data_IF_305982783317
#
_entry.id   IF_305982783317
#
_cell.length_a   1.000
_cell.length_b   1.000
_cell.length_c   1.000
_cell.angle_alpha   90.00
_cell.angle_beta   90.00
_cell.angle_gamma   90.00
#
_symmetry.space_group_name_H-M   'P 1'
#
loop_
_entity.id
_entity.type
_entity.pdbx_description
1 polymer ?
#
# COMPACT_ATOMS: atom_id res chain seq x y z
N UNK A 1 20.16 39.52 -24.81
CA UNK A 1 19.85 37.99 -23.98
C UNK A 1 18.68 37.72 -24.80
N UNK A 2 18.42 36.55 -25.71
CA UNK A 2 17.93 36.14 -26.52
C UNK A 2 17.11 34.84 -26.02
N UNK A 3 16.54 34.87 -25.07
CA UNK A 3 15.92 33.71 -24.42
C UNK A 3 14.91 32.84 -25.32
N UNK A 4 15.08 31.19 -25.77
CA UNK A 4 14.25 30.47 -26.08
C UNK A 4 13.75 29.85 -25.55
N UNK A 5 12.54 30.34 -25.79
CA UNK A 5 11.34 29.36 -25.51
C UNK A 5 11.13 27.82 -25.70
N UNK A 6 11.44 26.80 -24.90
CA UNK A 6 10.84 25.56 -24.96
C UNK A 6 9.38 25.11 -24.82
N UNK A 7 8.20 24.90 -25.40
CA UNK A 7 7.16 24.62 -25.31
C UNK A 7 7.03 22.92 -24.98
N UNK A 8 6.01 22.74 -24.00
CA UNK A 8 5.51 21.31 -24.00
C UNK A 8 5.55 20.67 -25.09
N UNK A 9 6.05 19.73 -25.72
CA UNK A 9 5.54 18.66 -27.00
C UNK A 9 3.98 17.99 -26.99
N UNK A 10 3.44 17.91 -28.27
CA UNK A 10 2.38 16.31 -28.09
C UNK A 10 3.24 15.39 -27.86
N UNK A 11 2.54 14.91 -26.17
CA UNK A 11 3.18 13.97 -25.93
C UNK A 11 2.07 12.16 -26.20
N UNK A 12 1.16 12.60 -26.80
CA UNK A 12 0.40 11.62 -27.32
C UNK A 12 -0.52 11.69 -27.87
N UNK A 13 -1.32 11.20 -28.24
CA UNK A 13 -3.00 11.18 -29.26
C UNK A 13 -3.69 11.46 -28.33
N UNK A 14 -4.63 12.80 -28.38
CA UNK A 14 -5.53 13.23 -27.17
C UNK A 14 -5.66 14.11 -26.10
N UNK A 15 -3.84 13.98 -25.78
CA UNK A 15 -3.58 14.26 -24.38
C UNK A 15 -3.32 15.81 -24.57
N UNK A 16 -3.89 16.92 -23.96
CA UNK A 16 -4.43 18.57 -23.57
C UNK A 16 -3.49 19.04 -22.59
N UNK A 17 -3.44 18.24 -21.38
CA UNK A 17 -2.22 18.84 -20.17
C UNK A 17 -1.59 17.48 -19.96
N UNK A 18 -0.46 17.78 -19.32
CA UNK A 18 0.09 17.06 -18.38
C UNK A 18 0.66 17.83 -17.06
N UNK A 19 0.67 16.82 -16.17
CA UNK A 19 1.08 17.23 -14.59
C UNK A 19 2.97 17.29 -14.79
N UNK A 20 3.54 18.47 -14.07
CA UNK A 20 4.60 18.00 -13.98
C UNK A 20 5.18 17.48 -12.56
N UNK A 21 5.77 16.30 -12.84
CA UNK A 21 5.87 15.34 -11.73
C UNK A 21 7.28 15.56 -11.17
N UNK A 22 8.21 15.17 -11.95
CA UNK A 22 9.65 15.92 -11.34
C UNK A 22 10.53 16.73 -12.66
N UNK A 23 11.46 17.58 -12.17
CA UNK A 23 12.56 18.05 -12.45
C UNK A 23 13.69 17.74 -12.59
N UNK A 24 14.45 17.61 -13.24
CA UNK A 24 16.03 17.02 -13.44
C UNK A 24 16.69 17.81 -13.07
N UNK A 25 16.29 19.01 -13.87
CA UNK A 25 17.20 20.14 -13.93
C UNK A 25 16.84 21.39 -12.91
N UNK A 26 17.63 22.10 -12.28
CA UNK A 26 17.42 23.54 -11.55
C UNK A 26 17.63 25.05 -12.80
N UNK A 27 17.75 25.79 -12.34
CA UNK A 27 17.83 27.45 -12.52
C UNK A 27 19.51 27.52 -12.62
N UNK A 28 19.86 27.87 -13.81
CA UNK A 28 21.35 27.97 -14.02
C UNK A 28 22.02 26.58 -14.52
N UNK A 29 21.42 25.30 -14.40
CA UNK A 29 22.20 23.97 -14.86
C UNK A 29 22.49 24.39 -16.29
N UNK A 30 23.67 23.69 -16.51
CA UNK A 30 23.64 23.76 -18.44
C UNK A 30 23.35 21.78 -18.25
N UNK A 31 22.95 22.00 -19.75
CA UNK A 31 22.52 20.84 -20.28
C UNK A 31 22.39 20.35 -21.79
N UNK A 32 22.92 19.45 -22.13
CA UNK A 32 23.02 19.09 -23.13
C UNK A 32 21.14 18.48 -24.51
N UNK A 33 21.47 18.50 -25.36
CA UNK A 33 20.89 17.64 -26.29
C UNK A 33 20.35 16.29 -26.04
N UNK A 34 18.93 16.14 -25.69
CA UNK A 34 18.68 14.49 -25.14
C UNK A 34 18.86 14.43 -23.69
N UNK A 35 19.46 15.60 -22.94
CA UNK A 35 19.56 15.00 -21.31
C UNK A 35 17.65 15.34 -21.12
N UNK A 36 17.75 14.31 -19.83
CA UNK A 36 16.26 14.56 -19.19
C UNK A 36 16.07 15.69 -18.41
N UNK A 37 15.36 16.80 -18.97
CA UNK A 37 14.81 17.94 -18.37
C UNK A 37 13.51 17.46 -17.43
N UNK A 38 12.52 16.97 -17.67
CA UNK A 38 11.31 17.04 -16.51
C UNK A 38 10.84 15.71 -16.94
N UNK A 39 9.96 15.14 -16.17
CA UNK A 39 9.27 14.21 -16.19
C UNK A 39 7.20 14.63 -16.17
N UNK A 40 6.90 14.58 -17.29
CA UNK A 40 5.26 14.94 -16.97
C UNK A 40 3.87 13.26 -17.09
N UNK A 41 3.23 13.90 -16.25
CA UNK A 41 2.04 12.90 -16.10
C UNK A 41 1.08 12.60 -16.80
N UNK A 42 0.64 12.30 -17.66
CA UNK A 42 -0.21 12.39 -18.73
C UNK A 42 -1.56 11.45 -18.27
N UNK A 43 -2.84 10.94 -18.38
CA UNK A 43 -3.97 10.40 -18.10
C UNK A 43 -3.64 9.13 -18.46
N UNK A 44 -2.59 8.79 -19.26
CA UNK A 44 -1.88 7.45 -20.01
C UNK A 44 -0.34 6.97 -19.24
N UNK A 45 0.49 7.66 -19.51
CA UNK A 45 1.47 7.31 -18.81
C UNK A 45 2.52 8.66 -18.36
N UNK A 46 3.62 8.05 -17.45
CA UNK A 46 4.62 9.32 -17.39
C UNK A 46 5.48 9.30 -18.48
N UNK A 47 6.01 10.46 -19.17
CA UNK A 47 6.78 10.74 -20.14
C UNK A 47 7.92 11.71 -19.82
N UNK A 48 9.26 10.99 -20.01
CA UNK A 48 10.78 11.85 -19.58
C UNK A 48 10.31 13.10 -20.47
N UNK A 49 10.94 14.14 -20.84
CA UNK A 49 10.64 15.21 -21.83
C UNK A 49 12.09 15.66 -22.02
N UNK A 50 13.14 15.24 -22.78
CA UNK A 50 14.34 15.54 -23.23
C UNK A 50 14.49 16.99 -23.78
N UNK A 51 15.82 17.80 -23.52
CA UNK A 51 16.58 18.92 -24.04
C UNK A 51 16.29 19.07 -25.59
N UNK A 52 15.91 19.81 -26.07
CA UNK A 52 16.00 20.06 -27.41
C UNK A 52 17.05 20.52 -28.20
N UNK A 53 17.89 21.10 -26.93
CA UNK A 53 19.21 21.85 -27.84
C UNK A 53 20.12 21.89 -26.18
N UNK A 54 20.58 22.31 -26.53
CA UNK A 54 22.53 22.60 -25.44
C UNK A 54 22.21 23.95 -25.28
N UNK A 55 22.32 24.80 -23.83
CA UNK A 55 22.13 25.53 -23.22
C UNK A 55 22.15 25.63 -21.83
N UNK A 56 21.56 27.06 -20.81
CA UNK A 56 21.55 26.94 -19.45
C UNK A 56 20.61 27.45 -19.62
N UNK A 57 19.61 26.83 -18.46
CA UNK A 57 18.41 26.56 -17.89
C UNK A 57 18.09 28.38 -17.17
N UNK A 58 17.38 28.89 -17.71
CA UNK A 58 17.19 30.56 -17.30
C UNK A 58 15.51 30.62 -16.46
N UNK A 59 15.10 30.10 -16.88
CA UNK A 59 13.52 29.71 -16.16
C UNK A 59 12.66 28.40 -16.07
N UNK A 60 11.88 27.66 -15.10
CA UNK A 60 11.53 27.04 -15.38
C UNK A 60 9.83 27.38 -15.21
N UNK A 61 9.06 26.95 -15.93
CA UNK A 61 7.55 27.51 -15.67
C UNK A 61 6.79 26.32 -15.10
N UNK A 62 6.16 26.14 -14.02
CA UNK A 62 5.42 25.17 -13.59
C UNK A 62 6.12 24.39 -12.45
N UNK A 63 5.68 24.58 -11.23
CA UNK A 63 6.19 23.96 -9.80
C UNK A 63 5.87 21.89 -10.06
N UNK A 64 6.36 21.28 -9.36
CA UNK A 64 6.25 19.94 -9.32
C UNK A 64 4.44 20.29 -8.72
N UNK A 65 3.65 19.30 -9.32
CA UNK A 65 2.64 19.02 -9.07
C UNK A 65 1.41 19.77 -10.10
N UNK A 66 2.12 20.94 -11.08
CA UNK A 66 1.34 21.80 -11.70
C UNK A 66 1.00 21.28 -13.17
N UNK A 67 -0.58 21.73 -13.44
CA UNK A 67 -0.75 21.26 -14.51
C UNK A 67 -0.41 22.13 -15.84
N UNK A 68 0.43 21.68 -17.12
CA UNK A 68 1.08 22.60 -18.12
C UNK A 68 -0.06 22.00 -19.56
N UNK A 69 -0.35 22.78 -20.02
CA UNK A 69 -1.03 22.23 -21.24
C UNK A 69 -0.07 22.43 -22.41
N UNK A 70 -0.48 21.16 -23.47
CA UNK A 70 0.39 21.23 -24.45
C UNK A 70 0.57 22.59 -25.21
N UNK A 71 1.97 22.59 -25.64
CA UNK A 71 2.08 24.52 -26.44
C UNK A 71 2.39 25.14 -25.28
N UNK A 72 2.10 25.18 -24.01
CA UNK A 72 2.67 25.61 -23.07
C UNK A 72 4.21 26.02 -23.14
N UNK A 73 4.61 27.60 -22.69
CA UNK A 73 5.86 27.35 -21.91
C UNK A 73 6.08 26.48 -21.01
N UNK A 74 7.54 25.65 -20.85
CA UNK A 74 8.22 24.62 -19.88
C UNK A 74 9.32 25.26 -20.02
N UNK A 75 10.22 25.64 -20.66
CA UNK A 75 11.75 26.20 -20.22
C UNK A 75 12.11 26.90 -21.19
N UNK A 76 12.90 27.72 -20.60
CA UNK A 76 13.20 28.91 -21.08
C UNK A 76 14.82 28.79 -21.10
N UNK A 77 15.89 29.01 -22.20
CA UNK A 77 17.23 28.53 -22.42
C UNK A 77 17.83 29.88 -22.40
N UNK A 78 18.81 29.98 -22.05
CA UNK A 78 19.71 31.44 -21.90
C UNK A 78 20.60 30.68 -23.26
N UNK A 79 21.10 31.81 -24.20
CA UNK A 79 22.06 31.21 -25.36
C UNK A 79 22.96 31.95 -24.99
N UNK A 80 23.81 31.47 -23.79
CA UNK A 80 25.01 32.04 -24.07
C UNK A 80 26.07 31.64 -25.32
N UNK A 81 25.97 32.61 -26.05
CA UNK A 81 26.79 32.65 -27.50
C UNK A 81 27.23 30.96 -27.85
N UNK A 82 27.16 30.98 -28.86
CA UNK A 82 27.82 30.39 -30.15
C UNK A 82 26.46 30.38 -31.48
N UNK A 83 26.30 30.88 -32.64
CA UNK A 83 25.37 30.82 -33.83
C UNK A 83 25.80 30.29 -34.60
N UNK A 84 25.71 29.47 -35.73
CA UNK A 84 24.76 30.54 -36.83
C UNK A 84 23.32 30.09 -37.00
N UNK A 85 23.24 31.40 -37.67
CA UNK A 85 21.28 31.31 -38.44
C UNK A 85 20.82 30.67 -39.34
N UNK A 86 20.11 29.67 -39.76
CA UNK A 86 19.03 29.97 -40.49
C UNK A 86 17.82 30.61 -40.47
N UNK A 87 17.05 31.48 -41.32
CA UNK A 87 16.39 32.07 -41.52
C UNK A 87 14.85 31.65 -42.30
N UNK A 88 13.63 31.05 -41.72
CA UNK A 88 12.49 31.22 -42.32
C UNK A 88 11.36 31.64 -42.03
N UNK A 89 10.79 32.89 -42.62
CA UNK A 89 9.64 33.68 -42.28
C UNK A 89 8.37 32.81 -42.76
N UNK A 90 7.66 32.70 -41.54
CA UNK A 90 6.48 32.31 -41.86
C UNK A 90 5.31 32.74 -41.27
N UNK A 91 4.54 33.44 -42.33
CA UNK A 91 3.11 34.32 -41.76
C UNK A 91 2.33 33.58 -40.67
N UNK A 92 1.68 35.18 -40.09
CA UNK A 92 0.45 35.03 -39.37
C UNK A 92 -0.41 34.78 -40.28
N UNK A 93 -1.47 34.41 -40.04
CA UNK A 93 -3.41 34.65 -40.03
C UNK A 93 -4.06 34.87 -38.76
N UNK A 94 -4.68 35.91 -39.62
CA UNK A 94 -5.76 36.81 -38.48
C UNK A 94 -6.87 36.31 -38.37
N UNK A 95 -7.45 37.23 -37.16
CA UNK A 95 -8.72 35.87 -36.54
C UNK A 95 -10.27 36.41 -37.10
N UNK A 96 -10.99 35.16 -37.45
CA UNK A 96 -12.09 35.49 -38.20
C UNK A 96 -13.10 35.19 -36.73
N UNK A 97 -14.32 36.08 -36.83
CA UNK A 97 -15.17 36.30 -36.13
C UNK A 97 -16.34 35.50 -35.57
N UNK A 98 -16.05 35.76 -34.40
CA UNK A 98 -17.57 35.33 -33.73
C UNK A 98 -18.89 35.18 -34.50
N UNK A 99 -19.44 33.88 -34.37
CA UNK A 99 -20.96 33.94 -34.31
C UNK A 99 -21.45 33.34 -33.27
N UNK A 100 -22.45 34.42 -32.46
CA UNK A 100 -23.48 33.53 -31.51
C UNK A 100 -24.33 32.87 -32.06
N UNK A 101 -25.14 31.90 -31.68
CA UNK A 101 -26.57 31.63 -31.83
C UNK A 101 -27.25 31.75 -30.80
N UNK A 102 -28.08 32.56 -30.76
CA UNK A 102 -29.49 32.62 -29.41
C UNK A 102 -30.13 32.01 -28.90
N UNK A 103 -30.34 32.40 -27.66
CA UNK A 103 -31.07 32.10 -26.53
C UNK A 103 -32.48 31.40 -26.96
N UNK A 104 -33.61 30.29 -26.80
CA UNK A 104 -34.64 30.44 -26.70
C UNK A 104 -35.06 29.19 -26.05
N UNK A 105 -36.07 29.32 -25.15
CA UNK A 105 -37.09 28.55 -23.90
C UNK A 105 -36.61 27.56 -23.16
N UNK A 106 -36.81 28.01 -22.25
CA UNK A 106 -37.15 27.51 -20.53
C UNK A 106 -38.38 26.35 -20.52
N UNK A 107 -38.24 25.31 -19.96
CA UNK A 107 -39.26 24.73 -19.33
C UNK A 107 -39.68 24.67 -18.28
N UNK A 108 -40.38 24.73 -17.91
CA UNK A 108 -41.24 24.66 -16.27
C UNK A 108 -40.42 23.90 -15.84
N UNK A 109 -40.45 24.01 -14.68
CA UNK A 109 -40.01 23.18 -13.01
C UNK A 109 -41.33 22.54 -12.53
N UNK A 110 -41.74 21.49 -12.42
CA UNK A 110 -43.20 21.52 -11.17
C UNK A 110 -43.22 21.35 -9.87
N UNK A 111 -44.14 21.67 -9.56
CA UNK A 111 -44.10 21.91 -7.91
C UNK A 111 -44.18 21.09 -7.30
N UNK A 112 -43.31 21.18 -6.16
CA UNK A 112 -42.92 20.29 -5.06
C UNK A 112 -44.02 20.55 -4.16
N UNK A 113 -44.56 19.15 -3.70
CA UNK A 113 -45.63 18.78 -2.58
C UNK A 113 -44.83 19.61 -1.45
N UNK A 114 -45.94 19.94 -0.63
CA UNK A 114 -45.65 20.56 1.07
C UNK A 114 -45.22 19.47 1.96
N UNK A 115 -44.26 20.64 2.87
CA UNK A 115 -43.58 19.64 3.84
C UNK A 115 -44.66 19.11 5.22
N UNK A 116 -44.26 18.03 5.01
CA UNK A 116 -45.42 16.91 6.25
C UNK A 116 -44.43 17.46 7.63
N UNK A 117 -44.82 17.84 8.53
CA UNK A 117 -44.64 18.36 9.94
C UNK A 117 -44.36 16.92 10.66
N UNK A 118 -43.29 16.50 10.82
CA UNK A 118 -42.89 15.68 11.81
C UNK A 118 -42.25 15.78 13.05
N UNK A 119 -43.46 15.62 14.35
CA UNK A 119 -43.01 16.22 15.45
C UNK A 119 -41.81 15.32 16.12
N UNK A 120 -40.76 15.84 16.57
CA UNK A 120 -39.69 15.64 17.07
C UNK A 120 -40.15 14.14 18.35
N UNK A 121 -39.80 12.98 17.93
CA UNK A 121 -39.87 11.85 19.05
C UNK A 121 -39.03 12.33 19.50
N UNK A 122 -38.64 11.81 21.20
CA UNK A 122 -37.67 11.99 22.11
C UNK A 122 -36.71 10.90 21.87
N UNK A 123 -35.83 10.93 22.06
CA UNK A 123 -34.87 9.56 22.55
C UNK A 123 -35.25 8.57 23.80
N UNK A 124 -34.93 7.05 23.58
CA UNK A 124 -35.11 6.60 24.80
C UNK A 124 -34.13 6.67 26.04
N UNK A 125 -34.16 6.74 27.18
CA UNK A 125 -33.51 6.70 27.82
C UNK A 125 -32.33 5.96 27.43
N UNK A 126 -30.92 6.35 27.54
CA UNK A 126 -29.40 6.14 27.28
C UNK A 126 -29.55 5.25 28.63
N UNK A 127 -29.17 3.97 28.77
CA UNK A 127 -28.99 3.26 30.20
C UNK A 127 -27.11 4.17 31.06
N UNK A 128 -27.78 4.06 32.07
CA UNK A 128 -26.55 4.71 32.88
C UNK A 128 -25.80 3.83 32.99
N UNK A 129 -24.61 3.66 32.77
CA UNK A 129 -23.15 2.88 32.59
C UNK A 129 -22.35 3.67 34.01
N UNK A 130 -23.27 2.17 34.95
CA UNK A 130 -22.29 2.33 36.57
C UNK A 130 -20.95 2.94 35.98
N UNK A 131 -20.10 3.91 36.52
CA UNK A 131 -18.86 4.18 37.14
C UNK A 131 -18.21 2.56 37.57
N UNK A 132 -16.90 2.17 36.55
CA UNK A 132 -16.43 0.97 37.43
C UNK A 132 -15.38 1.61 38.75
N UNK A 133 -15.96 0.67 39.70
CA UNK A 133 -15.12 1.26 40.43
C UNK A 133 -13.45 1.24 40.49
N UNK A 134 -12.85 2.09 40.98
CA UNK A 134 -11.57 2.13 41.11
C UNK A 134 -10.62 0.85 41.28
N UNK A 135 -10.21 0.03 40.02
CA UNK A 135 -9.07 -1.35 40.45
C UNK A 135 -8.17 -0.08 41.43
N UNK A 136 -7.52 -1.32 42.21
CA UNK A 136 -6.59 -1.13 43.25
C UNK A 136 -5.62 -0.69 42.37
N UNK A 137 -4.95 0.25 42.75
CA UNK A 137 -3.57 0.91 42.74
C UNK A 137 -2.38 -0.19 42.57
N UNK A 138 -1.54 -0.33 41.66
CA UNK A 138 -0.50 -1.44 41.64
C UNK A 138 0.31 -0.25 42.38
N UNK A 139 0.52 -0.73 42.95
CA UNK A 139 1.96 0.14 43.93
C UNK A 139 3.12 0.54 42.86
N UNK A 140 3.48 1.40 42.18
CA UNK A 140 5.05 1.09 41.73
C UNK A 140 6.02 1.32 42.88
N UNK A 141 7.09 -0.16 42.19
CA UNK A 141 8.04 -0.04 42.82
C UNK A 141 8.94 1.11 42.89
N UNK A 142 8.51 1.92 44.65
CA UNK A 142 9.04 2.68 45.54
C UNK A 142 10.90 2.74 45.01
N UNK A 143 11.22 4.01 44.28
CA UNK A 143 12.48 4.31 43.88
C UNK A 143 12.84 4.37 45.41
N UNK A 144 13.61 3.35 46.15
CA UNK A 144 14.86 3.23 46.92
C UNK A 144 15.94 3.98 46.42
N UNK A 145 15.84 5.14 46.89
CA UNK A 145 16.86 6.21 47.16
C UNK A 145 17.49 5.45 48.29
N UNK A 146 19.00 5.39 47.92
CA UNK A 146 20.42 4.57 48.59
C UNK A 146 20.35 5.21 50.06
N UNK A 147 20.28 4.47 50.72
CA UNK A 147 21.11 4.40 52.07
C UNK A 147 20.35 3.44 53.37
N UNK A 148 20.59 2.36 53.05
CA UNK A 148 20.55 1.27 54.66
C UNK A 148 21.07 0.28 54.43
N UNK A 149 22.48 -0.39 55.48
CA UNK A 149 22.94 -1.04 55.59
C UNK A 149 23.22 -2.54 55.59
N UNK A 150 22.57 -2.89 54.01
CA UNK A 150 22.03 -4.46 53.68
C UNK A 150 23.19 -4.77 53.08
N UNK A 151 23.63 -5.67 53.35
CA UNK A 151 24.32 -6.89 53.10
C UNK A 151 24.92 -6.86 51.65
N UNK A 152 25.66 -6.14 51.05
CA UNK A 152 25.24 -6.16 49.14
C UNK A 152 25.47 -7.77 48.90
N UNK A 153 24.64 -8.20 48.07
CA UNK A 153 24.09 -9.73 47.31
C UNK A 153 25.36 -9.96 46.59
N UNK A 154 26.43 -10.61 46.79
CA UNK A 154 27.59 -11.33 46.30
C UNK A 154 27.94 -12.99 46.53
N UNK A 155 28.37 -13.38 45.67
CA UNK A 155 29.25 -15.02 45.82
C UNK A 155 30.82 -14.93 47.00
N UNK A 156 30.73 -15.49 47.46
CA UNK A 156 32.08 -15.55 48.21
C UNK A 156 33.14 -15.33 47.64
N UNK A 157 33.56 -16.00 46.24
CA UNK A 157 34.39 -15.62 45.07
C UNK A 157 34.35 -14.08 44.88
N UNK A 158 33.19 -13.52 44.39
CA UNK A 158 33.16 -11.84 44.19
C UNK A 158 33.55 -11.02 45.34
N UNK A 159 33.41 -11.56 46.21
CA UNK A 159 33.70 -11.09 47.82
C UNK A 159 35.18 -11.15 48.51
N UNK A 160 35.65 -12.40 48.14
CA UNK A 160 36.86 -12.27 48.14
C UNK A 160 37.73 -11.23 47.26
N UNK A 161 37.45 -11.32 45.74
CA UNK A 161 38.11 -10.42 44.69
C UNK A 161 37.76 -9.25 45.14
N UNK A 162 37.01 -8.78 45.40
CA UNK A 162 36.54 -7.04 45.79
C UNK A 162 37.48 -7.08 46.89
N UNK A 163 37.94 -7.63 47.92
CA UNK A 163 38.58 -7.16 49.26
C UNK A 163 39.96 -7.47 48.73
N UNK A 164 40.53 -8.11 47.40
CA UNK A 164 41.52 -8.03 47.13
C UNK A 164 42.15 -6.71 46.40
N UNK A 165 41.01 -6.32 45.51
CA UNK A 165 41.04 -5.16 44.74
C UNK A 165 40.91 -4.24 45.35
N UNK A 166 40.40 -3.65 46.81
CA UNK A 166 40.19 -3.06 47.55
C UNK A 166 38.95 -2.59 47.24
N UNK A 167 38.03 -2.90 46.78
CA UNK A 167 36.59 -2.18 46.21
C UNK A 167 35.43 -2.56 47.20
N UNK A 168 34.78 -1.72 47.62
CA UNK A 168 33.80 -1.54 49.01
C UNK A 168 32.22 -2.23 47.92
N UNK A 169 32.31 -3.40 48.02
CA UNK A 169 31.01 -3.68 47.00
C UNK A 169 29.38 -3.16 47.22
N UNK A 170 29.37 -2.68 48.22
CA UNK A 170 28.14 -1.25 48.32
C UNK A 170 27.96 -0.53 47.08
N UNK A 171 28.93 -0.15 46.63
CA UNK A 171 29.67 0.81 45.54
C UNK A 171 29.51 0.33 44.30
N UNK A 172 29.01 -1.60 44.11
CA UNK A 172 29.23 -1.82 43.20
C UNK A 172 27.75 -2.47 42.52
N UNK A 173 27.13 -1.85 41.42
CA UNK A 173 25.49 -2.52 41.06
C UNK A 173 25.89 -3.84 40.47
N UNK A 174 25.06 -4.16 41.30
CA UNK A 174 24.95 -6.29 40.80
C UNK A 174 24.10 -5.95 39.44
N UNK A 175 24.27 -6.82 38.20
CA UNK A 175 23.24 -6.75 37.00
C UNK A 175 22.48 -8.57 37.22
N UNK A 176 23.07 -9.12 38.45
CA UNK A 176 22.18 -10.15 38.66
C UNK A 176 20.91 -10.40 39.12
N UNK A 177 20.40 -11.73 39.42
CA UNK A 177 18.50 -11.70 39.92
C UNK A 177 19.08 -11.14 41.32
N UNK A 178 17.61 -10.68 41.62
CA UNK A 178 17.76 -10.05 43.13
C UNK A 178 18.41 -8.68 43.28
N UNK A 179 19.20 -8.15 42.04
CA UNK A 179 20.74 -7.13 42.38
C UNK A 179 21.74 -7.76 42.69
N UNK A 180 22.24 -9.30 42.34
CA UNK A 180 23.63 -9.80 42.84
C UNK A 180 24.88 -9.30 41.90
N UNK A 181 25.68 -9.27 42.58
CA UNK A 181 27.08 -8.97 41.97
C UNK A 181 27.73 -10.01 41.65
N UNK A 182 28.03 -9.92 40.66
CA UNK A 182 28.43 -10.99 39.48
C UNK A 182 30.09 -10.55 39.48
N UNK A 183 30.79 -11.74 39.00
CA UNK A 183 32.09 -11.11 38.52
C UNK A 183 32.61 -9.91 37.69
N UNK A 184 31.53 -9.97 36.68
CA UNK A 184 31.49 -9.12 35.55
C UNK A 184 31.64 -7.05 35.77
N UNK A 185 30.47 -7.61 36.93
CA UNK A 185 29.97 -5.61 37.38
C UNK A 185 31.74 -6.23 38.29
N UNK A 186 31.93 -6.30 38.86
CA UNK A 186 33.30 -6.24 39.80
C UNK A 186 34.40 -5.68 38.55
N UNK A 187 33.97 -6.09 37.68
CA UNK A 187 35.68 -6.39 36.59
C UNK A 187 35.28 -4.88 36.07
N UNK A 188 33.92 -4.70 35.43
CA UNK A 188 33.77 -3.58 35.01
C UNK A 188 33.73 -1.98 35.79
N UNK A 189 33.38 -2.24 36.96
CA UNK A 189 33.66 -1.25 38.27
C UNK A 189 35.14 -1.19 38.54
N UNK A 190 35.37 -1.70 38.42
CA UNK A 190 37.31 -1.56 38.56
C UNK A 190 38.04 -1.16 37.37
N UNK A 191 37.52 -1.33 36.24
CA UNK A 191 38.03 -0.89 34.55
C UNK A 191 37.49 0.62 34.84
N UNK A 192 36.72 1.17 35.42
CA UNK A 192 35.99 2.25 35.23
C UNK A 192 36.77 3.29 36.31
N UNK A 193 37.60 2.87 37.44
CA UNK A 193 38.51 4.05 37.90
C UNK A 193 37.55 3.76 39.41
N UNK A 194 36.58 2.79 39.71
CA UNK A 194 35.92 3.04 40.46
C UNK A 194 34.82 4.10 41.03
N UNK A 195 34.68 4.50 39.69
CA UNK A 195 33.28 5.11 39.27
C UNK A 195 32.22 4.83 38.85
N UNK A 196 30.83 4.87 39.67
CA UNK A 196 29.98 4.02 39.06
C UNK A 196 29.71 4.79 37.60
N UNK A 197 30.07 3.92 36.75
CA UNK A 197 29.34 4.75 35.23
C UNK A 197 27.70 4.41 35.27
N UNK A 198 27.07 5.50 35.66
CA UNK A 198 25.53 5.01 35.59
C UNK A 198 25.65 4.99 33.99
N UNK A 199 24.53 4.20 33.47
CA UNK A 199 24.51 3.44 32.24
C UNK A 199 24.12 5.39 31.59
N UNK A 200 24.93 5.40 30.40
CA UNK A 200 24.72 6.08 30.03
C UNK A 200 23.19 7.10 29.52
N UNK A 201 22.94 8.04 29.98
CA UNK A 201 21.13 7.92 29.91
C UNK A 201 21.33 7.88 28.35
N UNK A 202 19.83 6.61 28.50
CA UNK A 202 19.47 6.28 26.87
C UNK A 202 18.74 7.98 25.78
N UNK A 203 19.49 8.13 24.85
CA UNK A 203 18.98 9.54 24.48
C UNK A 203 17.86 9.17 24.21
N UNK A 204 16.47 9.05 24.75
CA UNK A 204 15.27 8.94 24.17
C UNK A 204 14.81 10.88 24.40
N UNK A 205 15.54 11.72 24.93
CA UNK A 205 14.90 12.65 25.62
C UNK A 205 15.04 13.95 24.54
N UNK A 206 15.81 13.55 23.23
CA UNK A 206 15.37 15.07 22.63
C UNK A 206 13.94 14.52 21.77
N UNK A 207 13.43 15.92 22.14
CA UNK A 207 11.87 16.08 21.51
C UNK A 207 12.10 16.37 19.83
N UNK A 208 11.54 15.48 18.89
CA UNK A 208 11.95 15.62 17.63
C UNK A 208 10.62 17.03 17.30
N UNK A 209 10.84 17.91 16.91
CA UNK A 209 9.94 19.25 16.31
C UNK A 209 9.89 19.04 14.37
N UNK A 210 10.30 18.57 13.55
CA UNK A 210 10.35 18.17 12.39
C UNK A 210 9.38 17.86 11.96
N UNK A 211 8.78 19.01 10.90
CA UNK A 211 7.62 18.37 10.14
C UNK A 211 8.22 18.61 9.21
N UNK A 212 8.10 17.24 7.85
CA UNK A 212 8.22 17.31 6.38
C UNK A 212 6.69 17.61 5.94
N UNK A 213 6.49 18.47 5.01
CA UNK A 213 5.86 18.51 4.30
C UNK A 213 5.87 18.00 3.09
N UNK A 214 5.34 16.90 2.61
CA UNK A 214 5.31 16.53 0.95
C UNK A 214 4.41 16.79 0.81
N UNK A 215 4.47 17.13 -0.88
CA UNK A 215 3.30 17.52 -2.22
C UNK A 215 2.88 15.90 -2.92
N UNK A 216 1.54 15.83 -2.51
CA UNK A 216 1.12 14.71 -3.06
C UNK A 216 0.93 14.91 -4.51
N UNK A 217 1.51 14.22 -5.41
CA UNK A 217 1.35 14.35 -7.06
C UNK A 217 1.87 13.68 -7.76
N UNK A 218 1.32 13.31 -9.12
CA UNK A 218 1.83 12.21 -9.95
C UNK A 218 0.72 10.65 -9.65
N UNK A 219 1.37 9.63 -9.75
CA UNK A 219 0.87 8.18 -9.04
C UNK A 219 0.12 8.50 -8.09
N UNK A 220 0.84 8.75 -7.00
CA UNK A 220 0.30 8.85 -5.38
C UNK A 220 -0.76 9.92 -5.56
N UNK A 221 -1.11 11.06 -6.52
CA UNK A 221 -2.46 11.87 -6.22
C UNK A 221 -3.46 10.56 -7.12
N UNK A 222 -3.07 9.96 -7.97
CA UNK A 222 -4.31 9.47 -8.94
C UNK A 222 -4.92 8.23 -7.86
N UNK A 223 -3.73 7.49 -7.35
CA UNK A 223 -4.35 6.52 -5.94
C UNK A 223 -5.03 6.99 -5.20
N UNK A 224 -4.81 8.30 -4.73
CA UNK A 224 -5.37 9.16 -3.61
C UNK A 224 -6.32 9.33 -4.03
N UNK A 225 -6.86 9.42 -5.41
CA UNK A 225 -8.61 10.33 -5.88
C UNK A 225 -8.62 8.57 -6.45
N UNK A 226 -8.22 7.60 -6.90
CA UNK A 226 -9.37 6.04 -6.97
C UNK A 226 -9.43 5.54 -5.78
N UNK A 227 -8.20 5.31 -4.65
CA UNK A 227 -9.08 5.14 -2.97
C UNK A 227 -9.82 5.89 -2.91
N UNK A 228 -10.12 6.93 -2.63
CA UNK A 228 -11.22 8.22 -2.16
C UNK A 228 -12.68 7.91 -3.30
N UNK A 229 -12.40 8.22 -4.55
CA UNK A 229 -13.60 7.37 -5.00
C UNK A 229 -13.92 5.70 -4.60
N UNK A 230 -13.43 4.78 -5.06
CA UNK A 230 -13.93 3.79 -4.49
C UNK A 230 -15.12 3.64 -2.54
N UNK A 231 -13.85 4.35 -1.93
CA UNK A 231 -14.39 3.95 -0.33
C UNK A 231 -15.37 5.23 -0.03
N UNK A 232 -15.95 6.37 -1.21
CA UNK A 232 -17.00 7.02 -1.26
C UNK A 232 -18.31 6.55 -1.48
N UNK A 233 -18.16 6.04 -2.95
CA UNK A 233 -19.44 5.49 -3.54
C UNK A 233 -19.58 3.86 -3.26
N UNK A 234 -18.46 3.15 -2.60
CA UNK A 234 -18.62 2.05 -2.56
C UNK A 234 -19.69 1.70 -0.99
N UNK A 235 -20.46 1.00 -0.27
CA UNK A 235 -20.77 0.86 0.57
C UNK A 235 -19.71 -0.64 0.72
N UNK A 236 -18.88 -0.91 1.49
CA UNK A 236 -18.13 -1.27 1.63
C UNK A 236 -18.74 -2.51 2.77
N UNK A 237 -18.69 -3.94 2.84
CA UNK A 237 -18.94 -4.86 3.86
C UNK A 237 -18.02 -5.77 3.82
N UNK A 238 -17.41 -6.02 4.98
CA UNK A 238 -15.93 -6.62 5.15
C UNK A 238 -16.48 -8.48 5.67
N UNK A 239 -16.01 -9.15 5.01
CA UNK A 239 -16.08 -10.58 5.42
C UNK A 239 -15.06 -11.60 6.09
N UNK A 240 -14.76 -12.11 6.75
CA UNK A 240 -13.70 -13.17 7.49
C UNK A 240 -14.04 -14.21 8.14
N UNK A 241 -12.74 -14.79 7.41
CA UNK A 241 -12.80 -16.48 7.46
C UNK A 241 -11.34 -16.78 7.80
N UNK A 242 -11.32 -17.80 8.55
CA UNK A 242 -10.19 -18.50 9.06
C UNK A 242 -9.87 -20.11 7.99
N UNK A 243 -8.85 -20.30 7.39
CA UNK A 243 -9.03 -21.66 6.23
C UNK A 243 -7.76 -22.32 6.96
N UNK A 244 -8.12 -23.35 7.26
CA UNK A 244 -7.13 -24.75 7.07
C UNK A 244 -6.59 -25.25 6.65
N UNK A 245 -5.67 -24.51 6.11
CA UNK A 245 -4.12 -24.82 4.62
C UNK A 245 -3.29 -25.93 5.16
N UNK A 246 -3.31 -27.14 5.58
CA UNK A 246 -2.30 -27.73 5.97
C UNK A 246 -2.02 -28.82 4.82
N UNK A 247 -2.62 -29.19 4.40
CA UNK A 247 -2.92 -29.94 3.30
C UNK A 247 -2.57 -29.55 2.10
N UNK A 248 -2.66 -28.09 2.19
CA UNK A 248 -2.54 -27.19 0.49
C UNK A 248 -1.45 -27.11 0.77
N UNK A 249 -0.14 -26.99 2.37
CA UNK A 249 1.14 -26.90 2.80
C UNK A 249 1.44 -27.95 2.11
N UNK A 250 1.27 -29.16 2.38
CA UNK A 250 1.80 -30.31 2.09
C UNK A 250 2.31 -30.52 0.64
N UNK A 251 0.67 -30.27 -0.14
CA UNK A 251 0.59 -30.36 -1.72
C UNK A 251 1.85 -29.14 -2.55
N UNK A 252 1.76 -28.07 -1.63
CA UNK A 252 2.54 -26.68 -2.19
C UNK A 252 4.08 -27.60 -2.27
N UNK A 253 4.64 -28.17 -1.20
CA UNK A 253 6.21 -28.38 -0.78
C UNK A 253 6.17 -29.76 -1.43
N UNK A 254 5.45 -30.34 -1.71
CA UNK A 254 5.44 -31.80 -2.56
C UNK A 254 5.69 -30.97 -4.27
N UNK A 255 4.97 -30.37 -4.54
CA UNK A 255 5.24 -29.90 -6.12
C UNK A 255 5.99 -28.94 -6.30
N UNK A 256 7.13 -28.36 -4.92
CA UNK A 256 8.01 -27.61 -5.11
C UNK A 256 9.00 -28.25 -5.15
N UNK A 257 9.16 -29.56 -4.48
CA UNK A 257 10.49 -30.59 -4.13
C UNK A 257 10.58 -31.39 -5.70
N UNK A 258 9.46 -31.57 -6.35
CA UNK A 258 9.41 -32.35 -7.65
C UNK A 258 9.18 -31.27 -9.13
N UNK A 259 8.91 -30.31 -9.19
CA UNK A 259 8.79 -29.61 -10.00
C UNK A 259 10.40 -29.59 -10.87
N UNK A 260 10.08 -29.55 -11.98
CA UNK A 260 11.18 -29.00 -13.33
C UNK A 260 11.92 -27.71 -13.07
N UNK A 261 13.19 -28.05 -13.52
CA UNK A 261 14.09 -26.62 -13.50
C UNK A 261 13.10 -25.22 -14.11
N UNK A 262 12.38 -25.36 -14.81
CA UNK A 262 11.88 -24.29 -15.58
C UNK A 262 10.19 -24.12 -15.18
N UNK A 263 10.16 -24.94 -14.25
CA UNK A 263 8.94 -24.22 -13.39
C UNK A 263 8.91 -23.14 -12.38
N UNK A 264 7.65 -22.44 -12.30
CA UNK A 264 8.43 -21.63 -11.33
C UNK A 264 7.82 -22.06 -9.82
N UNK A 265 8.52 -21.79 -9.03
CA UNK A 265 8.57 -21.93 -7.31
C UNK A 265 6.70 -21.86 -7.49
N UNK A 266 6.05 -21.85 -6.54
CA UNK A 266 4.73 -22.28 -6.46
C UNK A 266 4.51 -21.20 -4.64
N UNK A 267 3.86 -20.41 -4.94
CA UNK A 267 3.35 -19.68 -3.42
C UNK A 267 2.01 -20.52 -3.31
N UNK A 268 1.11 -19.70 -2.27
CA UNK A 268 0.06 -19.72 -2.18
C UNK A 268 -1.43 -19.27 -2.78
N UNK A 269 -0.31 -18.23 -3.24
CA UNK A 269 -1.44 -17.53 -5.10
C UNK A 269 -2.08 -18.28 -6.08
N UNK A 270 -1.06 -18.74 -6.65
CA UNK A 270 -1.59 -20.01 -7.97
C UNK A 270 -2.73 -20.61 -7.46
N UNK A 271 -2.48 -21.26 -6.25
CA UNK A 271 -3.56 -22.14 -5.95
C UNK A 271 -5.05 -21.07 -5.16
N UNK A 272 -4.67 -20.54 -4.76
CA UNK A 272 -6.14 -19.24 -4.85
C UNK A 272 -6.62 -19.11 -5.84
N UNK A 273 -5.71 -18.45 -6.77
CA UNK A 273 -6.03 -18.03 -8.08
C UNK A 273 -7.13 -19.50 -8.96
N UNK A 274 -6.58 -20.51 -9.10
CA UNK A 274 -7.12 -21.28 -9.52
C UNK A 274 -8.14 -21.62 -8.49
N UNK A 275 -8.24 -22.08 -7.36
CA UNK A 275 -9.37 -21.68 -6.53
C UNK A 275 -10.47 -21.06 -6.78
N UNK A 276 -10.47 -19.80 -7.03
CA UNK A 276 -10.98 -18.67 -7.35
C UNK A 276 -11.86 -19.20 -8.79
N UNK A 277 -11.03 -18.89 -9.66
CA UNK A 277 -11.19 -19.58 -11.13
C UNK A 277 -12.50 -20.55 -11.28
N UNK A 278 -12.70 -21.59 -10.72
CA UNK A 278 -12.96 -22.79 -10.35
C UNK A 278 -14.50 -22.41 -9.66
N UNK A 279 -14.53 -21.80 -8.63
CA UNK A 279 -15.45 -21.28 -7.98
C UNK A 279 -16.42 -20.20 -8.31
N UNK A 280 -16.05 -19.55 -9.32
CA UNK A 280 -16.70 -18.13 -9.67
C UNK A 280 -17.60 -18.29 -10.91
N UNK A 281 -17.91 -19.03 -11.73
CA UNK A 281 -18.77 -19.34 -12.24
C UNK A 281 -20.04 -19.83 -11.63
N UNK A 282 -19.97 -20.07 -10.08
CA UNK A 282 -21.09 -20.58 -9.12
C UNK A 282 -21.33 -19.19 -8.27
N UNK A 283 -21.00 -17.99 -8.45
CA UNK A 283 -20.80 -17.11 -7.64
C UNK A 283 -20.73 -15.92 -8.95
N UNK A 284 -21.07 -16.10 -9.71
CA UNK A 284 -21.31 -14.51 -10.60
C UNK A 284 -21.33 -13.68 -10.46
N UNK A 285 -22.04 -12.73 -9.33
CA UNK A 285 -22.59 -11.35 -8.69
C UNK A 285 -21.28 -11.01 -7.93
N UNK A 286 -19.75 -11.85 -7.72
CA UNK A 286 -18.72 -11.36 -6.82
C UNK A 286 -17.62 -11.08 -7.89
N UNK A 287 -17.85 -11.23 -9.84
CA UNK A 287 -17.37 -11.32 -10.97
C UNK A 287 -17.38 -10.20 -11.37
N UNK A 288 -17.50 -9.13 -11.66
CA UNK A 288 -18.16 -8.40 -12.03
C UNK A 288 -17.59 -6.59 -11.80
N UNK A 289 -17.76 -6.08 -12.55
CA UNK A 289 -18.19 -4.45 -12.43
C UNK A 289 -18.94 -3.94 -12.53
N UNK A 290 -19.74 -2.64 -10.89
CA UNK A 290 -20.90 -1.80 -11.49
C UNK A 290 -20.58 -0.51 -11.63
N UNK A 291 -21.19 -0.10 -12.64
CA UNK A 291 -21.41 0.93 -13.47
C UNK A 291 -22.62 1.79 -12.99
N UNK A 292 -22.28 2.68 -11.75
CA UNK A 292 -23.09 3.68 -10.85
C UNK A 292 -23.99 4.57 -11.83
N UNK A 293 -22.94 5.47 -12.99
CA UNK A 293 -23.42 6.19 -13.49
C UNK A 293 -24.32 5.86 -14.59
N UNK A 294 -24.46 4.89 -14.84
CA UNK A 294 -25.89 4.15 -15.65
C UNK A 294 -26.50 2.98 -15.16
N UNK A 295 -26.74 2.78 -13.96
CA UNK A 295 -26.97 1.60 -12.99
C UNK A 295 -27.14 0.31 -13.50
N UNK A 296 -25.72 0.27 -14.18
CA UNK A 296 -25.46 -1.26 -14.90
C UNK A 296 -24.49 -2.38 -14.05
N UNK A 297 -24.95 -3.15 -13.65
CA UNK A 297 -23.82 -4.53 -12.76
C UNK A 297 -23.43 -5.18 -13.89
N UNK A 298 -22.50 -5.25 -14.72
CA UNK A 298 -21.95 -6.14 -15.53
C UNK A 298 -21.17 -7.50 -14.88
N UNK A 299 -21.37 -8.63 -15.05
CA UNK A 299 -21.09 -9.82 -14.70
C UNK A 299 -19.86 -10.54 -15.73
N UNK A 300 -19.20 -10.71 -15.85
CA UNK A 300 -17.86 -11.72 -16.38
C UNK A 300 -17.98 -13.22 -16.50
N UNK A 301 -17.87 -13.60 -17.37
CA UNK A 301 -17.30 -15.29 -17.76
C UNK A 301 -16.06 -15.26 -17.12
N UNK A 302 -15.32 -14.41 -18.12
CA UNK A 302 -13.90 -14.57 -17.88
C UNK A 302 -13.17 -14.14 -16.40
N UNK A 303 -12.30 -14.85 -15.96
CA UNK A 303 -11.77 -14.35 -14.68
C UNK A 303 -10.40 -13.83 -14.55
N UNK A 304 -10.65 -13.05 -15.06
CA UNK A 304 -9.27 -11.20 -14.53
C UNK A 304 -9.08 -11.35 -13.56
N UNK A 305 -7.93 -12.06 -13.15
CA UNK A 305 -7.70 -11.75 -11.55
C UNK A 305 -6.67 -10.41 -11.33
N UNK A 306 -7.02 -9.28 -10.63
CA UNK A 306 -6.33 -8.27 -10.11
C UNK A 306 -5.20 -8.76 -9.08
N UNK A 307 -3.82 -8.52 -9.51
CA UNK A 307 -2.85 -8.51 -7.88
C UNK A 307 -1.57 -7.80 -7.12
N UNK A 308 -3.06 -7.29 -6.05
CA UNK A 308 -1.58 -6.00 -5.84
C UNK A 308 -0.13 -6.72 -5.45
N UNK A 309 0.72 -5.17 -6.00
CA UNK A 309 1.74 -5.86 -6.34
C UNK A 309 2.40 -4.12 -5.94
N UNK A 310 2.81 -4.55 -4.42
CA UNK A 310 4.18 -3.03 -4.17
C UNK A 310 5.34 -2.82 -4.99
N UNK A 311 5.31 -1.50 -5.18
CA UNK A 311 6.39 -1.11 -6.00
C UNK A 311 6.78 -0.39 -5.46
N UNK A 312 8.29 0.39 -5.89
CA UNK A 312 8.79 2.01 -5.22
C UNK A 312 8.34 3.19 -5.26
N UNK A 313 7.29 2.77 -6.70
CA UNK A 313 6.57 3.98 -7.31
C UNK A 313 4.94 3.92 -6.70
N UNK A 314 4.49 3.06 -5.96
CA UNK A 314 3.25 2.66 -5.11
C UNK A 314 2.75 1.43 -5.43
N UNK A 315 1.05 1.31 -5.31
CA UNK A 315 0.06 -0.40 -5.35
C UNK A 315 -0.08 0.11 -6.64
N UNK A 316 0.58 -1.09 -7.62
CA UNK A 316 -0.42 -1.48 -8.97
C UNK A 316 -0.65 -2.50 -8.68
N UNK A 317 -2.15 -3.06 -9.69
CA UNK A 317 -2.70 -3.99 -9.54
C UNK A 317 -2.65 -4.37 -10.87
N UNK A 318 -1.62 -5.23 -11.45
CA UNK A 318 -1.50 -6.15 -13.06
C UNK A 318 -2.05 -7.03 -12.65
N UNK A 319 -3.19 -7.55 -14.03
CA UNK A 319 -3.58 -8.30 -14.20
C UNK A 319 -3.38 -9.62 -14.72
N UNK A 320 -3.57 -11.02 -13.92
CA UNK A 320 -3.79 -12.16 -14.93
C UNK A 320 -5.02 -12.33 -15.24
N UNK A 321 -4.90 -12.72 -16.71
CA UNK A 321 -6.14 -12.63 -17.79
C UNK A 321 -6.27 -14.28 -17.79
N UNK A 322 -7.98 -14.35 -18.09
CA UNK A 322 -8.26 -16.05 -18.23
C UNK A 322 -7.67 -17.03 -17.70
N UNK A 323 -7.73 -16.68 -15.63
CA UNK A 323 -7.01 -17.59 -14.75
C UNK A 323 -7.99 -19.18 -15.34
N UNK A 324 -9.14 -19.10 -15.60
CA UNK A 324 -10.08 -20.42 -16.06
C UNK A 324 -9.66 -20.88 -16.77
N UNK A 325 -9.00 -20.78 -17.80
CA UNK A 325 -8.02 -21.42 -19.03
C UNK A 325 -6.82 -21.60 -18.76
N UNK A 326 -6.10 -21.47 -17.24
CA UNK A 326 -4.82 -21.66 -16.95
C UNK A 326 -4.60 -23.38 -15.97
N UNK A 327 -3.67 -23.66 -16.26
CA UNK A 327 -2.99 -24.53 -14.55
C UNK A 327 -2.26 -23.78 -13.77
N UNK A 328 -2.09 -24.75 -12.66
CA UNK A 328 -1.12 -24.39 -11.66
C UNK A 328 -0.21 -23.52 -11.71
N UNK A 329 0.75 -24.06 -12.59
CA UNK A 329 2.21 -23.86 -13.15
C UNK A 329 2.09 -22.65 -14.11
N UNK A 330 1.16 -22.29 -15.41
CA UNK A 330 0.89 -21.42 -15.95
C UNK A 330 0.00 -20.16 -15.08
N UNK A 331 -0.51 -20.32 -14.38
CA UNK A 331 -0.82 -19.28 -13.26
C UNK A 331 0.26 -18.64 -12.83
N UNK A 332 0.99 -19.79 -11.75
CA UNK A 332 2.18 -19.04 -11.38
C UNK A 332 3.11 -18.51 -11.85
N UNK A 333 3.30 -18.80 -13.39
CA UNK A 333 4.27 -18.11 -14.04
C UNK A 333 4.20 -16.93 -14.61
N UNK A 334 2.26 -16.58 -14.91
CA UNK A 334 1.83 -15.31 -15.42
C UNK A 334 1.73 -14.47 -14.29
N UNK A 335 1.47 -14.87 -13.17
CA UNK A 335 1.15 -13.80 -11.95
C UNK A 335 2.99 -13.24 -11.40
N UNK A 336 3.66 -14.25 -12.02
CA UNK A 336 5.13 -13.36 -12.01
C UNK A 336 5.35 -12.30 -13.07
N UNK A 337 5.00 -12.77 -14.21
CA UNK A 337 5.65 -11.84 -15.10
C UNK A 337 5.34 -10.85 -15.34
N UNK A 338 3.49 -10.56 -14.98
CA UNK A 338 2.76 -9.24 -14.85
C UNK A 338 2.98 -8.44 -13.40
N UNK A 339 3.54 -9.51 -12.15
CA UNK A 339 4.19 -8.54 -10.98
C UNK A 339 5.28 -8.10 -11.38
N UNK A 340 6.21 -9.14 -11.91
CA UNK A 340 7.49 -8.47 -12.38
C UNK A 340 7.58 -7.32 -13.00
N UNK A 341 6.43 -7.32 -14.65
CA UNK A 341 6.79 -6.12 -15.20
C UNK A 341 6.03 -4.85 -14.27
N UNK A 342 5.39 -5.01 -13.51
CA UNK A 342 4.60 -3.99 -13.00
C UNK A 342 6.07 -3.17 -11.91
N UNK A 343 6.99 -3.75 -11.16
CA UNK A 343 7.87 -3.61 -10.31
C UNK A 343 9.13 -3.14 -11.65
N UNK A 344 9.53 -3.16 -12.49
CA UNK A 344 10.28 -3.48 -13.34
C UNK A 344 9.78 -2.01 -14.40
N UNK A 345 8.72 -1.35 -14.11
CA UNK A 345 8.14 -0.11 -14.56
C UNK A 345 7.82 -0.10 -15.93
N UNK A 346 7.68 -1.67 -16.58
CA UNK A 346 7.67 -2.06 -17.82
C UNK A 346 6.47 -2.54 -18.38
N UNK A 347 5.40 -2.71 -17.49
CA UNK A 347 4.22 -3.43 -17.50
C UNK A 347 3.31 -2.41 -18.69
N UNK A 348 2.73 -3.56 -19.71
CA UNK A 348 1.76 -2.64 -20.71
C UNK A 348 0.17 -2.31 -20.02
N UNK A 349 -0.15 -1.14 -20.56
CA UNK A 349 -1.35 -1.09 -20.35
C UNK A 349 -2.92 -1.83 -20.24
N UNK A 350 -2.28 -3.15 -21.19
CA UNK A 350 -2.92 -4.43 -20.82
C UNK A 350 -3.07 -5.31 -19.66
N UNK A 351 -1.80 -5.08 -19.84
CA UNK A 351 -1.07 -6.08 -18.41
C UNK A 351 -1.93 -5.08 -16.65
N UNK A 352 -2.10 -4.17 -16.58
CA UNK A 352 -3.01 -3.45 -15.90
C UNK A 352 -4.24 -2.81 -15.96
N UNK A 353 -5.18 -3.14 -16.77
CA UNK A 353 -6.47 -3.32 -16.99
C UNK A 353 -7.05 -4.32 -17.57
N UNK A 354 -8.48 -4.63 -16.83
CA UNK A 354 -9.60 -5.43 -17.45
C UNK A 354 -9.50 -6.48 -15.88
N UNK A 355 -8.78 -6.20 -15.00
CA UNK A 355 -9.58 -7.40 -13.56
C UNK A 355 -10.86 -6.84 -13.32
N UNK A 356 -11.38 -8.13 -13.05
CA UNK A 356 -12.60 -8.65 -12.89
C UNK A 356 -12.95 -8.59 -11.28
N UNK A 357 -11.55 -9.10 -10.54
CA UNK A 357 -11.89 -9.57 -9.20
C UNK A 357 -9.96 -9.14 -8.67
N UNK A 358 -9.84 -8.23 -7.74
CA UNK A 358 -8.56 -8.67 -6.97
C UNK A 358 -8.28 -9.21 -5.79
N UNK A 359 -7.27 -9.91 -5.71
CA UNK A 359 -6.63 -10.13 -4.80
C UNK A 359 -5.08 -9.30 -4.10
N UNK A 360 -5.70 -9.45 -2.85
CA UNK A 360 -4.62 -8.22 -1.96
C UNK A 360 -3.70 -9.29 -1.07
N UNK A 361 -2.05 -9.41 -0.89
CA UNK A 361 -1.98 -10.30 0.05
C UNK A 361 -0.29 -9.25 0.65
N UNK A 362 0.22 -9.40 1.14
CA UNK A 362 1.39 -8.65 2.43
C UNK A 362 2.21 -9.72 2.71
N UNK A 363 2.10 -10.97 1.90
CA UNK A 363 2.94 -12.45 2.41
C UNK A 363 2.97 -12.52 3.91
N UNK A 364 4.45 -12.78 4.27
CA UNK A 364 4.80 -13.16 5.61
C UNK A 364 4.57 -11.67 6.28
N UNK A 365 4.89 -10.94 5.83
CA UNK A 365 4.36 -9.55 6.95
C UNK A 365 2.85 -8.67 6.77
N UNK A 366 2.10 -9.88 6.54
CA UNK A 366 0.41 -10.25 6.63
C UNK A 366 0.08 -9.97 8.51
N UNK A 367 -0.76 -9.25 8.27
CA UNK A 367 -1.02 -9.45 9.60
C UNK A 367 -2.44 -10.33 10.40
N UNK A 368 -3.63 -10.60 11.04
CA UNK A 368 -4.45 -11.54 11.07
C UNK A 368 -5.68 -10.93 10.14
N UNK A 369 -5.85 -9.55 9.47
CA UNK A 369 -7.01 -9.52 8.88
C UNK A 369 -7.27 -7.98 8.55
N UNK A 370 -7.44 -7.80 7.44
CA UNK A 370 -7.94 -6.18 7.22
C UNK A 370 -9.01 -5.81 5.97
N UNK A 371 -9.32 -4.91 6.21
CA UNK A 371 -10.12 -4.50 5.39
C UNK A 371 -10.45 -3.71 3.72
N UNK A 372 -10.12 -4.71 2.70
CA UNK A 372 -8.94 -4.56 1.64
C UNK A 372 -10.36 -3.38 1.36
N UNK A 373 -9.83 -2.35 0.36
CA UNK A 373 -10.58 -1.28 -0.15
C UNK A 373 -10.88 -2.08 -1.62
N UNK A 374 -11.93 -1.66 -2.44
CA UNK A 374 -12.02 -2.51 -3.54
C UNK A 374 -11.53 -1.65 -4.60
N UNK A 375 -10.66 -2.28 -5.62
CA UNK A 375 -10.33 -1.74 -6.83
C UNK A 375 -11.80 -1.76 -7.45
N UNK A 376 -12.24 -0.13 -7.62
CA UNK A 376 -13.16 0.16 -8.20
C UNK A 376 -12.47 0.04 -9.73
N UNK A 377 -13.73 0.02 -10.80
CA UNK A 377 -15.02 -0.41 -10.54
C UNK A 377 -15.58 -1.47 -10.25
N UNK A 378 -14.55 -3.14 -9.60
CA UNK A 378 -14.81 -4.05 -9.07
C UNK A 378 -15.66 -4.13 -8.05
N UNK A 379 -16.70 -5.01 -8.10
CA UNK A 379 -17.24 -5.14 -6.80
C UNK A 379 -16.63 -6.22 -5.50
N UNK A 380 -15.82 -6.71 -5.92
CA UNK A 380 -15.20 -7.84 -4.32
C UNK A 380 -13.35 -7.46 -4.48
N UNK A 381 -13.31 -7.98 -3.50
CA UNK A 381 -11.78 -7.80 -3.44
C UNK A 381 -11.40 -8.62 -2.14
N UNK A 382 -10.15 -10.01 -2.59
CA UNK A 382 -9.91 -11.11 -1.42
C UNK A 382 -8.28 -9.93 -0.89
N UNK A 383 -8.52 -10.11 0.61
CA UNK A 383 -7.48 -10.16 1.28
C UNK A 383 -6.79 -11.41 1.66
N UNK A 384 -5.58 -11.88 1.67
CA UNK A 384 -5.17 -13.44 2.22
C UNK A 384 -3.73 -12.24 2.85
N UNK A 385 -3.81 -13.37 4.11
CA UNK A 385 -3.09 -12.93 5.25
C UNK A 385 -2.12 -13.78 5.47
N UNK A 386 -1.25 -14.16 6.59
CA UNK A 386 -0.52 -15.14 6.96
C UNK A 386 -0.70 -16.26 7.45
N UNK A 387 -0.33 -17.10 6.93
CA UNK A 387 -0.16 -18.82 7.19
C UNK A 387 0.49 -18.79 8.39
N UNK A 388 0.32 -19.30 9.66
CA UNK A 388 0.80 -19.54 11.10
C UNK A 388 0.01 -21.12 11.44
N UNK A 389 1.22 -21.77 12.51
CA UNK A 389 0.64 -22.76 13.28
C UNK A 389 0.07 -22.80 14.26
N UNK A 390 -1.07 -23.04 14.21
CA UNK A 390 -1.85 -22.97 15.54
C UNK A 390 -2.09 -24.20 16.43
N UNK A 391 -2.92 -24.23 17.77
CA UNK A 391 -3.10 -25.05 18.19
C UNK A 391 -4.92 -24.84 17.83
N UNK A 392 -5.34 -26.37 17.19
CA UNK A 392 -6.80 -26.51 16.90
C UNK A 392 -7.01 -27.60 17.20
N UNK A 393 -8.60 -27.31 17.30
CA UNK A 393 -9.64 -29.04 17.89
C UNK A 393 -9.78 -29.23 17.01
N UNK A 394 -9.72 -30.74 16.74
CA UNK A 394 -10.31 -31.60 15.70
C UNK A 394 -10.45 -32.94 16.45
N UNK A 395 -11.90 -33.29 16.01
CA UNK A 395 -12.52 -34.31 16.68
C UNK A 395 -12.36 -34.74 18.06
N UNK A 396 -12.34 -33.38 19.15
CA UNK A 396 -11.94 -33.37 20.24
C UNK A 396 -10.90 -33.55 21.05
N UNK A 397 -9.60 -33.67 19.63
CA UNK A 397 -8.19 -33.39 20.14
C UNK A 397 -7.68 -32.18 19.60
N UNK A 398 -5.97 -31.84 20.26
CA UNK A 398 -6.09 -30.63 20.10
C UNK A 398 -4.54 -30.83 19.33
N UNK A 399 -4.76 -30.35 17.74
CA UNK A 399 -3.75 -30.64 17.01
C UNK A 399 -3.42 -29.41 16.51
N UNK A 400 -1.77 -29.63 15.86
CA UNK A 400 -0.96 -28.07 15.50
C UNK A 400 -1.67 -28.11 13.94
N UNK A 401 -2.15 -27.34 13.53
CA UNK A 401 -2.73 -27.01 11.83
C UNK A 401 -2.06 -25.63 11.47
N UNK A 402 -2.25 -25.37 9.78
CA UNK A 402 -1.46 -24.10 9.61
C UNK A 402 -2.78 -23.28 9.17
N UNK A 403 -2.93 -22.42 9.82
CA UNK A 403 -4.56 -21.39 9.72
C UNK A 403 -3.85 -20.48 8.70
N UNK A 404 -4.42 -19.79 7.88
CA UNK A 404 -4.48 -18.77 7.09
C UNK A 404 -5.61 -18.32 7.24
N UNK A 405 -5.71 -16.79 7.44
CA UNK A 405 -7.21 -15.90 7.67
C UNK A 405 -7.25 -15.38 6.01
N UNK A 406 -7.90 -15.06 5.49
CA UNK A 406 -8.64 -14.16 4.41
C UNK A 406 -9.78 -13.11 4.84
N UNK A 407 -9.53 -12.77 4.58
CA UNK A 407 -10.46 -11.29 4.51
C UNK A 407 -11.21 -10.58 3.32
N UNK A 408 -12.19 -10.52 2.90
CA UNK A 408 -12.72 -9.91 1.95
C UNK A 408 -14.08 -8.64 1.86
N UNK A 409 -13.68 -7.78 1.14
CA UNK A 409 -14.67 -6.45 1.25
C UNK A 409 -15.88 -6.60 -0.47
N UNK A 410 -16.74 -6.27 0.13
CA UNK A 410 -18.10 -6.66 -1.31
C UNK A 410 -18.63 -5.39 -0.96
N UNK A 411 -19.12 -5.04 -2.54
CA UNK A 411 -20.18 -3.59 -3.29
C UNK A 411 -21.16 -4.42 -2.50
N UNK A 412 -21.65 -3.74 -0.98
CA UNK A 412 -22.79 -4.26 -0.66
C UNK A 412 -24.40 -3.92 -1.42
N UNK A 413 -23.86 -2.82 -2.61
CA UNK A 413 -25.12 -2.23 -3.70
C UNK A 413 -25.29 -3.72 -4.55
N UNK A 414 -24.25 -4.73 -4.91
CA UNK A 414 -24.45 -5.48 -5.98
C UNK A 414 -24.16 -7.13 -5.16
N UNK A 415 -23.83 -7.21 -4.08
CA UNK A 415 -23.46 -8.58 -3.38
C UNK A 415 -23.96 -8.37 -2.22
N UNK A 416 -24.60 -9.33 -1.69
CA UNK A 416 -25.48 -9.45 -0.11
C UNK A 416 -24.57 -10.37 0.33
N UNK A 417 -24.47 -10.26 1.87
CA UNK A 417 -23.98 -10.79 2.81
C UNK A 417 -23.92 -12.13 2.64
N UNK A 418 -24.97 -12.75 2.44
CA UNK A 418 -25.03 -14.49 1.72
C UNK A 418 -24.00 -14.72 0.62
N UNK A 419 -24.20 -14.14 -0.30
CA UNK A 419 -23.53 -14.51 -1.25
C UNK A 419 -21.90 -14.05 -0.98
N UNK A 420 -21.31 -12.95 -0.66
CA UNK A 420 -19.94 -13.09 -0.14
C UNK A 420 -19.63 -14.22 0.63
N UNK A 421 -20.39 -14.48 1.44
CA UNK A 421 -19.53 -15.73 2.59
C UNK A 421 -20.09 -17.25 1.86
N UNK A 422 -21.06 -17.33 0.76
CA UNK A 422 -20.72 -18.26 0.20
C UNK A 422 -19.84 -18.34 -0.39
N UNK A 423 -19.19 -17.53 -1.15
CA UNK A 423 -18.17 -17.26 -2.29
C UNK A 423 -16.84 -17.55 -1.36
N UNK A 424 -17.11 -17.06 -0.51
CA UNK A 424 -15.03 -17.41 1.18
C UNK A 424 -15.93 -18.48 1.20
N UNK A 425 -17.21 -19.92 1.79
CA UNK A 425 -17.25 -20.72 2.30
C UNK A 425 -16.94 -21.45 1.07
N UNK A 426 -17.10 -21.41 -0.07
CA UNK A 426 -16.45 -22.73 -1.54
C UNK A 426 -15.06 -22.67 -2.00
N UNK A 427 -14.15 -21.25 -1.48
CA UNK A 427 -13.35 -20.91 -1.70
C UNK A 427 -12.50 -21.80 0.00
N UNK A 428 -12.88 -21.69 1.01
CA UNK A 428 -12.31 -22.62 1.97
C UNK A 428 -12.39 -23.56 1.89
N UNK A 429 -14.01 -24.26 1.32
CA UNK A 429 -13.70 -25.78 0.97
C UNK A 429 -12.64 -26.31 0.01
N UNK A 430 -12.30 -25.48 -0.86
CA UNK A 430 -11.46 -26.04 -2.31
C UNK A 430 -9.83 -25.88 -1.65
N UNK A 431 -9.56 -24.45 -0.60
CA UNK A 431 -8.09 -24.62 0.35
C UNK A 431 -7.95 -25.81 1.34
N UNK A 432 -8.85 -26.09 1.87
CA UNK A 432 -8.79 -27.27 3.06
C UNK A 432 -9.30 -28.62 2.22
N UNK A 433 -9.50 -28.87 0.86
CA UNK A 433 -9.37 -30.21 0.21
C UNK A 433 -8.46 -29.64 -1.49
N UNK A 434 -7.40 -29.69 -1.69
CA UNK A 434 -6.75 -29.17 -2.33
C UNK A 434 -6.78 -30.13 -3.65
N UNK A 435 -7.43 -31.04 -3.33
CA UNK A 435 -7.94 -32.19 -4.42
C UNK A 435 -8.49 -31.57 -5.41
N UNK A 436 -9.89 -30.62 -4.84
CA UNK A 436 -10.86 -30.37 -5.65
C UNK A 436 -10.26 -28.52 -6.46
N UNK A 437 -9.13 -28.29 -6.70
CA UNK A 437 -8.62 -27.82 -7.28
C UNK A 437 -8.63 -28.18 -8.42
N UNK A 438 -8.41 -29.20 -8.62
CA UNK A 438 -7.51 -30.31 -9.87
C UNK A 438 -9.17 -30.93 -10.70
N UNK A 439 -9.77 -31.48 -9.92
CA UNK A 439 -11.12 -31.82 -10.16
C UNK A 439 -12.04 -31.43 -10.62
#
# INVERSE_FOLDING_TARGET
>A
MTNRVFKLPDIGEGVVEGEVVQWHVSVGDSVSEDDAIVDVMTDKATVTIPSPHNGTIAVLHGGVGDMVAVGAALVEFDEGGDSPADSAEEKEPEPEKTIEPEVDSEPKAPTAPPPMTTEPVAPPPVPTISTPEPLPTVSTPNESTGGSGGKALASPAVRRRAREAGVDLAAVRGSGPAGRIRHADLDAFIAAGGMVQGAAPVAYTTRRNDVEEIKVVGLRRKIAEAMTISKRHIPHFSYFEEIDVTELEELRQFLNATKSPEQPKLTYLPFIMMALAKIMPNHPECNGHYDEANGIARRYGAVNLGIATQTERGLFVPVVKHTEAMDVWQAAAEMQRVSGAARDGTASLDDLTGSTFTITSLGRDGGLGATPIINHPEVAILGVHKAREMPVVRKGEIVVRRIMNVSSSFDHRIVDGADGAALVQSLKRMLEHPALIFM
#
